data_IF_078388194539
#
_entry.id   IF_078388194539
#
_cell.length_a   1.000
_cell.length_b   1.000
_cell.length_c   1.000
_cell.angle_alpha   90.00
_cell.angle_beta   90.00
_cell.angle_gamma   90.00
#
_symmetry.space_group_name_H-M   'P 1'
#
loop_
_entity.id
_entity.type
_entity.pdbx_description
1 polymer ?
#
# COMPACT_ATOMS: atom_id res chain seq x y z
N UNK A 1 5.85 23.90 13.77
CA UNK A 1 6.01 22.75 14.23
C UNK A 1 6.40 21.87 12.75
N UNK A 2 6.80 21.08 12.58
CA UNK A 2 6.78 20.25 11.45
C UNK A 2 6.49 18.62 11.38
N UNK A 3 5.54 18.62 10.53
CA UNK A 3 5.50 17.01 10.33
C UNK A 3 6.56 16.23 9.41
N UNK A 4 6.60 15.35 9.52
CA UNK A 4 7.24 14.39 8.65
C UNK A 4 6.25 13.37 8.71
N UNK A 5 6.50 12.79 7.35
CA UNK A 5 5.28 11.96 6.27
C UNK A 5 6.36 11.06 6.36
N UNK A 6 5.97 9.72 6.31
CA UNK A 6 6.80 8.47 6.16
C UNK A 6 8.27 8.40 7.12
N UNK A 7 7.38 8.60 8.09
CA UNK A 7 8.85 8.85 9.24
C UNK A 7 9.52 7.43 9.68
N UNK A 8 8.98 6.34 8.97
CA UNK A 8 10.14 5.04 9.37
C UNK A 8 11.07 5.61 8.34
N UNK A 9 11.37 6.18 7.69
CA UNK A 9 12.52 6.07 6.44
C UNK A 9 13.27 7.15 7.26
N UNK A 10 13.47 7.46 8.26
CA UNK A 10 14.22 8.16 9.28
C UNK A 10 15.14 6.84 9.73
N UNK A 11 14.81 5.85 10.02
CA UNK A 11 15.51 4.37 10.57
C UNK A 11 16.11 3.93 9.65
N UNK A 12 16.97 2.94 9.70
CA UNK A 12 17.97 2.39 9.39
C UNK A 12 17.38 1.19 9.29
N UNK A 13 16.75 0.49 10.08
CA UNK A 13 15.92 -0.47 10.81
C UNK A 13 14.67 -0.66 10.21
N UNK A 14 14.58 0.35 9.39
CA UNK A 14 13.07 0.70 8.76
C UNK A 14 13.48 -0.74 7.31
N UNK A 15 11.72 -0.86 6.66
CA UNK A 15 12.00 -2.08 5.50
C UNK A 15 12.41 -0.26 4.19
N UNK A 16 12.16 0.63 4.04
CA UNK A 16 12.54 1.56 3.22
C UNK A 16 12.81 3.17 3.97
N UNK A 17 14.47 2.91 4.23
CA UNK A 17 15.18 3.58 5.08
C UNK A 17 15.61 4.31 3.56
N UNK A 18 15.17 6.08 3.56
CA UNK A 18 16.01 7.20 3.07
C UNK A 18 17.05 7.61 3.50
N UNK A 19 18.48 7.91 3.36
CA UNK A 19 19.39 8.49 3.88
C UNK A 19 19.12 9.97 3.33
N UNK A 20 19.01 10.81 2.63
CA UNK A 20 17.86 11.76 1.94
C UNK A 20 17.05 12.62 3.92
N UNK A 21 16.28 11.32 4.22
CA UNK A 21 15.74 12.10 5.73
C UNK A 21 17.07 12.46 6.50
N UNK A 22 17.85 11.48 6.49
CA UNK A 22 18.81 12.15 7.64
C UNK A 22 19.62 13.59 6.85
N UNK A 23 19.67 14.04 5.73
CA UNK A 23 20.01 15.59 5.29
C UNK A 23 19.26 16.53 6.32
N UNK A 24 17.80 15.80 6.26
CA UNK A 24 16.99 16.80 7.64
C UNK A 24 17.80 16.73 9.27
N UNK A 25 18.48 15.40 9.35
CA UNK A 25 19.20 15.31 10.65
C UNK A 25 20.44 15.44 10.83
N UNK A 26 21.12 16.17 9.66
CA UNK A 26 22.42 16.23 9.36
C UNK A 26 23.03 18.04 9.23
N UNK A 27 23.28 18.42 10.04
CA UNK A 27 24.81 19.21 9.98
C UNK A 27 25.54 19.58 11.05
N UNK A 28 26.63 18.84 11.04
CA UNK A 28 28.23 19.43 11.96
C UNK A 28 28.89 18.11 11.99
N UNK A 29 29.89 18.35 10.32
CA UNK A 29 30.66 17.66 9.97
C UNK A 29 31.96 18.40 9.82
N UNK A 30 32.51 19.31 10.34
CA UNK A 30 33.61 20.08 10.33
C UNK A 30 33.77 21.13 11.12
N UNK A 31 35.00 21.41 11.58
CA UNK A 31 35.99 22.14 12.33
C UNK A 31 35.48 24.04 12.29
N UNK A 32 34.81 25.18 12.64
CA UNK A 32 35.18 26.07 12.24
C UNK A 32 34.50 26.64 13.86
N UNK A 33 35.78 27.37 14.23
CA UNK A 33 35.88 28.38 15.55
C UNK A 33 35.38 29.75 14.90
N UNK A 34 33.65 29.73 15.19
CA UNK A 34 33.38 31.07 14.73
C UNK A 34 33.51 31.88 15.44
N UNK A 35 34.58 33.00 15.52
CA UNK A 35 34.65 34.26 16.31
C UNK A 35 33.22 34.53 16.70
N UNK A 36 32.80 35.46 17.59
CA UNK A 36 31.62 35.98 17.44
C UNK A 36 30.49 35.54 18.48
N UNK A 37 30.31 36.11 19.56
CA UNK A 37 29.26 35.74 20.68
C UNK A 37 27.92 35.83 19.97
N UNK A 38 27.22 34.69 20.28
CA UNK A 38 25.92 34.56 20.59
C UNK A 38 25.32 33.57 21.98
N UNK A 39 25.40 33.61 22.94
CA UNK A 39 24.77 32.70 23.94
C UNK A 39 23.45 31.31 23.23
N UNK A 40 24.33 30.39 23.06
CA UNK A 40 23.51 29.16 22.68
C UNK A 40 22.81 28.85 24.07
N UNK A 41 21.30 29.52 23.83
CA UNK A 41 20.14 29.33 24.55
C UNK A 41 20.08 27.45 25.11
N UNK A 42 20.50 27.57 26.17
CA UNK A 42 20.21 25.97 26.74
C UNK A 42 18.88 25.22 26.50
N UNK A 43 18.45 24.64 25.54
CA UNK A 43 17.05 24.14 25.16
C UNK A 43 16.95 22.92 24.76
N UNK A 44 17.94 22.55 23.94
CA UNK A 44 18.25 21.49 23.12
C UNK A 44 18.30 20.38 24.23
N UNK A 45 17.03 19.15 23.64
CA UNK A 45 17.26 17.71 24.68
C UNK A 45 18.34 17.42 23.41
N UNK A 46 19.34 16.54 24.66
CA UNK A 46 20.41 16.05 23.90
C UNK A 46 20.18 14.72 23.33
N UNK A 47 20.70 14.69 22.14
CA UNK A 47 19.62 13.39 21.53
C UNK A 47 19.41 13.45 19.93
N UNK A 48 18.27 14.64 19.72
CA UNK A 48 17.85 14.35 18.63
C UNK A 48 18.50 15.13 17.39
N UNK A 49 18.35 14.11 16.08
CA UNK A 49 19.38 14.40 15.33
C UNK A 49 18.84 15.61 14.18
N UNK A 50 17.29 15.80 14.01
CA UNK A 50 17.05 16.88 13.11
C UNK A 50 17.63 18.84 13.61
N UNK A 51 18.56 18.39 13.67
CA UNK A 51 19.46 20.26 13.74
C UNK A 51 18.78 20.91 12.81
N UNK A 52 18.84 20.91 11.44
CA UNK A 52 18.89 21.97 10.49
C UNK A 52 17.14 22.32 10.92
N UNK A 53 16.18 21.47 10.85
CA UNK A 53 14.45 21.98 11.38
C UNK A 53 14.80 22.60 12.71
N UNK A 54 15.27 22.57 13.50
CA UNK A 54 15.36 23.02 14.81
C UNK A 54 16.38 24.21 15.13
N UNK A 55 17.42 24.05 14.22
CA UNK A 55 18.59 25.81 14.38
C UNK A 55 18.19 26.25 13.25
N UNK A 56 18.43 25.71 12.51
CA UNK A 56 18.02 27.17 11.25
C UNK A 56 16.34 27.49 11.21
N UNK A 57 15.64 26.77 10.93
CA UNK A 57 14.22 27.37 10.86
C UNK A 57 13.27 27.11 12.35
N UNK A 58 13.69 27.49 13.94
CA UNK A 58 13.14 27.23 14.71
C UNK A 58 12.23 26.05 15.09
N UNK A 59 11.90 24.71 14.78
CA UNK A 59 11.17 24.37 14.77
C UNK A 59 11.32 23.39 16.20
N UNK A 60 10.90 23.66 17.09
CA UNK A 60 10.59 22.54 18.20
C UNK A 60 9.17 21.82 18.78
N UNK A 61 8.73 21.58 17.85
CA UNK A 61 7.45 20.68 17.83
C UNK A 61 7.35 19.57 16.54
N UNK A 62 7.72 18.67 17.25
CA UNK A 62 7.71 17.83 15.85
C UNK A 62 6.58 16.30 15.32
N UNK A 63 5.88 16.32 14.39
CA UNK A 63 4.71 15.44 14.25
C UNK A 63 5.69 13.86 13.45
N UNK A 64 6.08 12.89 13.70
CA UNK A 64 6.23 11.88 13.00
C UNK A 64 4.77 11.08 12.62
N UNK A 65 4.51 10.93 10.87
CA UNK A 65 3.46 10.26 10.82
C UNK A 65 3.79 8.69 9.46
N UNK A 66 3.72 7.51 10.40
CA UNK A 66 4.17 6.29 9.51
C UNK A 66 2.56 5.06 9.87
N UNK A 67 2.62 4.41 8.30
CA UNK A 67 1.12 3.54 8.62
C UNK A 67 1.72 2.28 8.87
N UNK A 68 3.22 2.25 8.87
CA UNK A 68 3.41 0.52 9.63
C UNK A 68 5.34 1.03 9.64
N UNK A 69 5.24 0.85 11.35
CA UNK A 69 6.63 0.54 11.97
C UNK A 69 6.55 -0.96 13.37
N UNK A 70 7.71 -1.51 13.08
CA UNK A 70 7.88 -2.23 14.25
C UNK A 70 8.37 -1.51 15.17
N UNK A 71 8.26 -1.89 16.30
CA UNK A 71 8.19 -1.11 18.02
C UNK A 71 9.99 -0.72 18.00
N UNK A 72 10.65 -1.43 17.58
CA UNK A 72 12.13 -1.11 17.39
C UNK A 72 12.33 0.25 16.49
N UNK A 73 11.82 -0.05 15.08
CA UNK A 73 11.60 1.14 14.08
C UNK A 73 11.34 2.46 14.85
N UNK A 74 9.69 2.30 15.63
CA UNK A 74 9.34 3.43 15.87
C UNK A 74 10.24 4.26 17.61
N UNK A 75 10.53 3.15 17.83
CA UNK A 75 11.82 3.94 19.02
C UNK A 75 12.69 4.87 18.63
N UNK A 76 13.27 3.75 17.40
CA UNK A 76 14.62 4.87 16.80
C UNK A 76 13.96 5.74 15.66
N UNK A 77 12.93 5.83 15.47
CA UNK A 77 12.29 7.37 14.80
C UNK A 77 11.89 8.32 16.02
N UNK A 78 11.21 7.81 16.85
CA UNK A 78 11.43 9.18 18.19
C UNK A 78 12.70 9.23 18.68
N UNK A 79 13.67 8.63 18.69
CA UNK A 79 14.65 8.87 19.28
C UNK A 79 15.59 10.07 18.14
N UNK A 80 15.56 9.40 16.94
CA UNK A 80 15.96 10.85 16.19
C UNK A 80 15.21 12.31 15.68
N UNK A 81 13.74 12.13 16.26
CA UNK A 81 12.60 13.14 16.17
C UNK A 81 13.01 13.79 17.91
N UNK A 82 13.52 13.48 18.43
CA UNK A 82 13.96 13.60 20.17
C UNK A 82 12.78 13.61 21.41
N UNK A 83 11.79 12.89 20.83
CA UNK A 83 10.36 12.30 21.22
C UNK A 83 11.06 11.37 22.42
N UNK A 84 10.48 11.98 23.60
CA UNK A 84 10.92 11.36 24.47
C UNK A 84 10.12 9.78 24.60
N UNK A 85 10.30 8.87 24.95
CA UNK A 85 9.71 7.04 24.85
C UNK A 85 8.60 7.15 26.15
N UNK A 86 8.31 8.21 26.63
CA UNK A 86 7.09 8.00 27.82
C UNK A 86 6.11 9.06 27.23
N UNK A 87 6.65 10.22 26.44
CA UNK A 87 5.68 11.01 26.28
C UNK A 87 4.99 11.22 24.48
N UNK A 88 5.41 10.50 24.05
CA UNK A 88 4.75 10.18 22.23
C UNK A 88 5.41 9.06 21.52
N UNK A 89 5.45 7.79 21.68
CA UNK A 89 5.09 6.78 20.93
C UNK A 89 3.71 6.32 21.10
N UNK A 90 2.59 6.71 20.24
CA UNK A 90 1.46 6.30 20.44
C UNK A 90 1.30 5.02 19.20
N UNK A 91 1.80 4.05 19.70
CA UNK A 91 1.96 2.76 19.16
C UNK A 91 0.44 2.35 19.31
N UNK A 92 -0.44 2.52 17.94
CA UNK A 92 -1.56 1.42 17.98
C UNK A 92 -1.40 0.40 17.35
N UNK A 93 -1.53 -1.11 17.54
CA UNK A 93 -1.44 -2.31 17.64
C UNK A 93 -1.82 -2.12 15.73
N UNK A 94 -1.02 -2.74 15.26
CA UNK A 94 -1.62 -2.21 13.94
C UNK A 94 -2.16 -3.80 13.47
N UNK A 95 -3.50 -4.04 14.35
CA UNK A 95 -4.13 -5.01 13.71
C UNK A 95 -4.67 -5.08 12.17
N UNK A 96 -4.51 -6.26 11.61
CA UNK A 96 -5.39 -6.12 10.14
C UNK A 96 -6.87 -5.91 10.34
N UNK A 97 -7.11 -4.62 9.66
CA UNK A 97 -9.11 -4.53 9.94
C UNK A 97 -9.92 -5.67 9.63
N UNK A 98 -10.73 -6.09 10.97
CA UNK A 98 -11.71 -7.51 10.66
C UNK A 98 -12.29 -7.48 9.37
N UNK A 99 -12.51 -6.70 8.67
CA UNK A 99 -13.44 -6.31 7.31
C UNK A 99 -12.33 -6.89 6.12
N UNK A 100 -11.24 -7.11 6.24
CA UNK A 100 -9.95 -7.55 5.51
C UNK A 100 -10.10 -9.41 5.44
N UNK A 101 -10.58 -9.67 4.52
CA UNK A 101 -10.60 -11.54 4.20
C UNK A 101 -9.61 -11.55 3.43
N UNK A 102 -8.27 -12.36 4.07
CA UNK A 102 -7.04 -12.64 3.62
C UNK A 102 -7.06 -14.03 3.06
N UNK A 103 -6.17 -14.14 2.10
CA UNK A 103 -6.09 -15.79 1.40
C UNK A 103 -4.78 -15.93 0.68
N UNK A 104 -4.36 -17.18 0.66
CA UNK A 104 -3.03 -17.47 0.33
C UNK A 104 -3.43 -19.09 -0.60
N UNK A 105 -2.62 -18.51 -1.91
CA UNK A 105 -2.46 -20.54 -2.55
C UNK A 105 -0.87 -20.18 -3.24
N UNK A 106 -0.83 -21.41 -3.51
CA UNK A 106 0.39 -21.93 -4.24
C UNK A 106 0.14 -22.37 -5.66
N UNK A 107 -0.21 -21.87 -6.60
CA UNK A 107 -0.12 -22.19 -7.62
C UNK A 107 0.35 -22.43 -9.08
N UNK A 108 0.93 -23.28 -9.75
CA UNK A 108 1.85 -23.74 -10.56
C UNK A 108 1.81 -23.03 -11.79
N UNK A 109 0.39 -22.46 -12.15
CA UNK A 109 0.29 -21.66 -13.33
C UNK A 109 -1.00 -20.17 -12.69
N UNK A 110 0.34 -19.13 -12.67
CA UNK A 110 -0.33 -18.02 -11.55
C UNK A 110 -1.47 -17.40 -12.84
N UNK A 111 -1.26 -17.43 -13.97
CA UNK A 111 -1.93 -16.61 -15.13
C UNK A 111 -3.11 -17.53 -14.89
N UNK A 112 -3.43 -18.34 -15.08
CA UNK A 112 -4.50 -19.05 -15.11
C UNK A 112 -5.70 -18.81 -14.01
N UNK A 113 -4.62 -19.34 -12.79
CA UNK A 113 -5.08 -18.95 -10.98
C UNK A 113 -5.78 -17.63 -10.82
N UNK A 114 -5.33 -16.45 -11.59
CA UNK A 114 -5.74 -14.71 -11.41
C UNK A 114 -6.60 -14.65 -12.19
N UNK A 115 -7.28 -15.31 -13.66
CA UNK A 115 -7.99 -15.27 -14.54
C UNK A 115 -9.60 -15.76 -13.38
N UNK A 116 -9.11 -17.13 -12.69
CA UNK A 116 -10.03 -17.95 -12.24
C UNK A 116 -10.63 -17.71 -11.17
N UNK A 117 -9.22 -16.66 -9.77
CA UNK A 117 -9.83 -15.86 -9.11
C UNK A 117 -10.88 -14.99 -9.60
N UNK A 118 -10.28 -14.03 -10.77
CA UNK A 118 -11.29 -12.54 -10.85
C UNK A 118 -13.00 -12.78 -11.73
N UNK A 119 -12.48 -14.31 -12.44
CA UNK A 119 -14.29 -15.07 -12.27
C UNK A 119 -14.74 -15.68 -11.08
N UNK A 120 -13.82 -15.87 -10.14
CA UNK A 120 -14.69 -16.61 -8.96
C UNK A 120 -15.22 -15.81 -8.22
N UNK A 121 -16.31 -16.12 -7.09
CA UNK A 121 -17.27 -16.06 -6.58
C UNK A 121 -17.22 -14.29 -5.56
N UNK A 122 -15.68 -15.02 -4.98
CA UNK A 122 -15.03 -13.94 -4.51
C UNK A 122 -14.39 -12.77 -5.22
N UNK A 123 -13.96 -12.42 -6.25
CA UNK A 123 -13.55 -11.22 -6.85
C UNK A 123 -14.61 -11.17 -8.26
N UNK A 124 -15.03 -11.58 -8.72
CA UNK A 124 -16.13 -11.79 -9.64
C UNK A 124 -17.17 -10.37 -9.54
N UNK A 125 -17.89 -10.16 -8.68
CA UNK A 125 -18.65 -9.24 -8.26
C UNK A 125 -18.09 -7.61 -7.89
N UNK A 126 -16.43 -7.42 -7.77
CA UNK A 126 -15.77 -6.63 -7.13
C UNK A 126 -15.34 -5.87 -8.44
N UNK A 127 -15.31 -4.47 -8.19
CA UNK A 127 -15.66 -3.53 -9.19
C UNK A 127 -14.00 -2.60 -9.36
N UNK A 128 -13.61 -3.14 -7.98
CA UNK A 128 -12.65 -2.22 -7.16
C UNK A 128 -11.18 -2.81 -7.20
N UNK A 129 -10.57 -3.77 -7.74
CA UNK A 129 -9.01 -4.39 -7.99
C UNK A 129 -7.89 -3.77 -7.78
N UNK A 130 -7.13 -4.20 -7.07
CA UNK A 130 -5.37 -3.55 -6.97
C UNK A 130 -4.79 -4.86 -7.38
N UNK A 131 -4.27 -5.00 -8.57
CA UNK A 131 -3.16 -6.09 -8.43
C UNK A 131 -1.37 -6.04 -8.14
N UNK A 132 -0.69 -6.16 -7.17
CA UNK A 132 0.23 -5.77 -7.42
C UNK A 132 1.24 -7.29 -8.38
N UNK A 133 2.19 -6.50 -8.57
CA UNK A 133 3.43 -7.03 -9.48
C UNK A 133 4.83 -5.86 -8.75
N UNK A 134 5.72 -7.45 -8.89
CA UNK A 134 7.19 -6.56 -8.87
C UNK A 134 7.46 -5.99 -9.84
N UNK A 135 7.47 -6.25 -11.36
CA UNK A 135 8.10 -5.65 -12.13
C UNK A 135 7.18 -4.83 -13.52
N UNK A 136 7.87 -3.98 -13.89
CA UNK A 136 6.94 -2.84 -14.56
C UNK A 136 6.66 -3.69 -16.16
N UNK A 137 7.71 -4.59 -16.53
CA UNK A 137 7.07 -5.29 -17.62
C UNK A 137 5.69 -6.31 -17.52
N UNK A 138 6.01 -6.78 -16.07
CA UNK A 138 5.13 -7.81 -15.55
C UNK A 138 3.85 -7.15 -15.77
N UNK A 139 3.49 -5.97 -15.03
CA UNK A 139 2.49 -4.99 -15.06
C UNK A 139 1.21 -4.84 -16.59
N UNK A 140 2.02 -4.21 -17.71
CA UNK A 140 1.71 -4.54 -18.53
C UNK A 140 1.02 -5.79 -19.15
N UNK A 141 1.97 -6.93 -19.03
CA UNK A 141 1.52 -8.47 -19.27
C UNK A 141 0.21 -8.82 -18.92
N UNK A 142 0.46 -8.82 -17.48
CA UNK A 142 -0.70 -8.99 -16.67
C UNK A 142 -2.24 -7.98 -17.14
N UNK A 143 -2.37 -6.55 -17.39
CA UNK A 143 -3.23 -6.25 -17.69
C UNK A 143 -3.83 -6.55 -19.25
N UNK A 144 -2.91 -6.85 -19.95
CA UNK A 144 -3.03 -7.37 -21.74
C UNK A 144 -3.88 -8.73 -21.32
N UNK A 145 -3.23 -9.74 -20.52
CA UNK A 145 -3.88 -10.87 -20.21
C UNK A 145 -5.31 -11.00 -19.13
N UNK A 146 -5.52 -9.89 -18.49
CA UNK A 146 -6.99 -9.39 -17.84
C UNK A 146 -8.07 -9.53 -18.71
N UNK A 147 -7.69 -7.97 -19.89
CA UNK A 147 -8.46 -7.63 -20.54
C UNK A 147 -8.65 -8.67 -21.56
N UNK A 148 -7.93 -9.92 -22.55
CA UNK A 148 -8.31 -10.62 -22.95
C UNK A 148 -8.91 -11.54 -22.99
N UNK A 149 -9.02 -12.04 -21.71
CA UNK A 149 -9.73 -13.40 -20.81
C UNK A 149 -10.91 -13.01 -20.09
N UNK A 150 -11.18 -11.35 -19.87
CA UNK A 150 -11.89 -11.13 -19.60
C UNK A 150 -12.78 -10.32 -20.45
N UNK A 151 -13.13 -10.38 -21.56
CA UNK A 151 -13.32 -9.21 -22.27
C UNK A 151 -15.10 -9.85 -22.52
N UNK A 152 -16.00 -8.85 -22.23
CA UNK A 152 -17.15 -9.26 -22.75
C UNK A 152 -18.32 -10.17 -21.60
N UNK A 153 -17.32 -9.70 -19.91
CA UNK A 153 -17.66 -10.57 -19.31
C UNK A 153 -18.94 -9.42 -18.30
N UNK A 154 -20.49 -9.97 -18.23
CA UNK A 154 -21.15 -8.93 -17.23
C UNK A 154 -20.72 -9.18 -15.73
N UNK A 155 -20.55 -8.22 -15.28
CA UNK A 155 -20.21 -8.15 -13.45
C UNK A 155 -21.30 -9.20 -12.58
N UNK A 156 -20.84 -10.19 -12.18
CA UNK A 156 -22.16 -11.20 -11.51
C UNK A 156 -22.88 -10.36 -10.42
N UNK A 157 -23.71 -9.74 -10.15
CA UNK A 157 -24.38 -9.07 -8.93
C UNK A 157 -23.71 -9.59 -7.07
N UNK A 158 -23.42 -9.23 -6.57
CA UNK A 158 -23.19 -9.62 -5.15
C UNK A 158 -24.74 -9.97 -4.50
N UNK A 159 -24.76 -11.57 -4.19
CA UNK A 159 -25.61 -12.10 -3.68
C UNK A 159 -25.97 -11.07 -2.60
N UNK A 160 -27.61 -11.02 -2.82
CA UNK A 160 -27.65 -9.77 -2.24
C UNK A 160 -27.70 -9.93 -0.20
N UNK A 161 -27.14 -8.59 0.16
CA UNK A 161 -27.25 -8.57 1.95
C UNK A 161 -28.62 -8.24 1.74
N UNK A 162 -29.66 -9.09 1.69
CA UNK A 162 -31.17 -8.53 2.24
C UNK A 162 -31.09 -8.40 4.05
N UNK A 163 -31.37 -6.51 4.08
CA UNK A 163 -31.88 -5.83 4.97
C UNK A 163 -33.88 -5.98 4.97
N UNK A 164 -34.05 -7.68 5.83
CA UNK A 164 -35.26 -7.19 6.38
C UNK A 164 -36.16 -5.98 6.88
N UNK A 165 -36.98 -5.22 6.48
CA UNK A 165 -37.43 -3.97 7.38
C UNK A 165 -38.03 -2.88 5.98
N UNK A 166 -37.97 -2.83 4.77
CA UNK A 166 -38.25 -1.36 4.41
C UNK A 166 -39.53 -2.00 3.20
N UNK A 167 -40.53 -1.06 3.06
CA UNK A 167 -42.02 -1.18 2.03
C UNK A 167 -41.96 -1.75 0.95
N UNK A 168 -43.06 -2.57 0.45
CA UNK A 168 -42.74 -2.81 -1.00
C UNK A 168 -43.41 -2.27 -2.23
N UNK A 169 -43.57 -0.66 -1.85
CA UNK A 169 -43.91 -0.32 -3.27
C UNK A 169 -42.57 0.63 -3.19
N UNK A 170 -41.73 1.42 -2.18
CA UNK A 170 -40.38 1.88 -2.68
C UNK A 170 -39.24 0.42 -3.20
N UNK A 171 -39.74 -0.41 -3.08
CA UNK A 171 -38.64 -1.47 -3.25
C UNK A 171 -39.24 -1.79 -5.33
N UNK A 172 -40.12 -1.14 -5.44
CA UNK A 172 -40.22 -1.52 -7.06
C UNK A 172 -39.71 -0.30 -8.07
N UNK A 173 -40.03 0.93 -7.36
CA UNK A 173 -39.16 2.31 -8.25
C UNK A 173 -37.41 2.26 -7.84
N UNK A 174 -37.03 2.07 -6.50
CA UNK A 174 -35.69 1.82 -6.23
C UNK A 174 -34.99 0.26 -7.28
N UNK A 175 -35.62 -0.71 -7.10
CA UNK A 175 -35.51 -1.80 -7.73
C UNK A 175 -35.08 -1.59 -9.72
N UNK A 176 -36.43 -0.74 -9.99
CA UNK A 176 -36.28 -0.65 -11.55
C UNK A 176 -34.98 0.67 -12.01
N UNK A 177 -34.55 1.50 -11.09
CA UNK A 177 -33.54 1.97 -10.82
C UNK A 177 -31.91 1.31 -11.11
N UNK A 178 -31.93 0.23 -10.18
CA UNK A 178 -30.29 -0.15 -9.30
C UNK A 178 -30.40 -1.23 -10.62
N UNK A 179 -30.92 -1.51 -11.77
CA UNK A 179 -30.96 -2.86 -12.25
C UNK A 179 -29.88 -2.84 -13.54
N UNK A 180 -28.99 -2.02 -13.57
CA UNK A 180 -28.26 -1.53 -14.91
C UNK A 180 -27.01 -0.98 -14.17
N UNK A 181 -25.72 -1.26 -13.65
CA UNK A 181 -24.51 -0.97 -13.68
C UNK A 181 -24.42 -0.55 -15.11
N UNK A 182 -23.68 0.54 -14.88
CA UNK A 182 -22.93 1.40 -16.05
C UNK A 182 -21.98 0.21 -16.92
N UNK A 183 -22.00 0.05 -18.27
CA UNK A 183 -20.74 -0.96 -18.45
C UNK A 183 -19.36 -0.49 -18.06
N UNK A 184 -18.25 -0.72 -17.34
CA UNK A 184 -17.38 -0.30 -17.22
C UNK A 184 -16.40 -0.54 -18.29
N UNK A 185 -15.87 1.07 -18.64
CA UNK A 185 -15.42 1.63 -19.77
C UNK A 185 -14.02 0.60 -20.24
N UNK A 186 -13.56 0.36 -18.77
CA UNK A 186 -12.21 -0.97 -19.06
C UNK A 186 -11.95 -1.81 -17.98
N UNK A 187 -11.37 -2.78 -18.46
CA UNK A 187 -11.40 -3.93 -17.52
C UNK A 187 -10.29 -4.25 -16.97
N UNK A 188 -9.36 -3.38 -17.33
CA UNK A 188 -7.62 -3.56 -16.76
C UNK A 188 -6.64 -2.28 -17.80
N UNK A 189 -5.93 -1.96 -16.21
CA UNK A 189 -5.00 -1.37 -17.39
C UNK A 189 -3.78 -1.30 -15.93
N UNK A 190 -2.63 -0.88 -16.88
CA UNK A 190 -1.30 -1.04 -16.65
C UNK A 190 -0.77 0.28 -15.28
N UNK A 191 0.11 -0.20 -14.28
CA UNK A 191 0.61 1.29 -13.68
C UNK A 191 1.52 1.16 -13.03
N UNK A 192 2.81 1.96 -13.81
CA UNK A 192 3.97 1.71 -12.93
C UNK A 192 4.94 2.97 -13.51
N UNK A 193 5.80 3.40 -12.79
CA UNK A 193 6.42 4.38 -13.00
C UNK A 193 7.54 4.63 -14.14
N UNK A 194 7.22 3.90 -14.97
CA UNK A 194 7.88 4.03 -16.47
C UNK A 194 6.96 5.03 -17.31
N UNK A 195 5.30 4.75 -17.15
CA UNK A 195 4.19 5.40 -17.39
C UNK A 195 4.35 7.38 -17.65
N UNK A 196 4.73 7.76 -18.58
CA UNK A 196 4.14 9.22 -18.66
C UNK A 196 3.24 9.47 -17.77
N UNK A 197 3.09 10.61 -17.03
CA UNK A 197 2.69 11.25 -15.84
C UNK A 197 1.33 11.81 -16.40
N UNK A 198 1.16 11.93 -18.08
CA UNK A 198 -0.53 12.00 -18.45
C UNK A 198 -0.99 10.42 -18.00
N UNK A 199 -0.38 9.46 -18.68
CA UNK A 199 -1.27 7.98 -18.64
C UNK A 199 -0.94 7.60 -16.95
N UNK A 200 -0.06 7.75 -16.16
CA UNK A 200 -0.55 7.79 -14.75
C UNK A 200 -1.82 8.35 -14.43
N UNK A 201 -1.79 9.37 -13.89
CA UNK A 201 -2.96 10.48 -14.06
C UNK A 201 -4.72 10.01 -14.62
N UNK A 202 -4.27 9.17 -16.35
CA UNK A 202 -5.31 8.66 -16.84
C UNK A 202 -5.79 7.55 -16.01
N UNK A 203 -5.50 6.70 -15.98
CA UNK A 203 -5.50 5.00 -15.34
C UNK A 203 -5.73 5.35 -13.68
N UNK A 204 -4.87 6.74 -12.74
CA UNK A 204 -5.52 6.69 -11.67
C UNK A 204 -7.42 7.50 -11.75
N UNK A 205 -7.47 8.36 -12.68
CA UNK A 205 -8.75 9.00 -12.47
C UNK A 205 -9.15 8.01 -12.80
N UNK A 206 -9.43 6.96 -14.02
CA UNK A 206 -10.33 6.10 -14.41
C UNK A 206 -10.63 4.56 -13.46
N UNK A 207 -9.50 4.84 -12.33
CA UNK A 207 -9.96 3.78 -11.47
C UNK A 207 -10.34 4.67 -10.05
N UNK A 208 -10.28 5.76 -10.12
CA UNK A 208 -10.89 6.83 -8.89
C UNK A 208 -12.58 7.41 -8.90
N UNK A 209 -12.49 7.13 -10.36
CA UNK A 209 -13.85 7.53 -11.01
C UNK A 209 -14.80 5.91 -11.16
N UNK A 210 -13.81 5.05 -10.52
CA UNK A 210 -14.93 3.47 -11.22
C UNK A 210 -15.52 3.23 -12.63
N UNK A 211 -14.81 3.61 -13.59
CA UNK A 211 -14.47 3.70 -14.64
C UNK A 211 -14.06 2.26 -15.25
N UNK A 212 -13.00 1.89 -14.36
CA UNK A 212 -11.44 1.01 -14.67
C UNK A 212 -11.73 -0.07 -12.99
N UNK A 213 -12.19 -1.05 -13.87
CA UNK A 213 -12.65 -2.79 -12.53
C UNK A 213 -10.56 -2.82 -11.90
N UNK A 214 -9.69 -3.46 -12.59
CA UNK A 214 -8.84 -3.77 -12.36
C UNK A 214 -7.50 -2.55 -12.77
N UNK A 215 -6.58 -2.34 -11.69
CA UNK A 215 -5.32 -1.98 -11.82
C UNK A 215 -4.19 -2.84 -11.36
N UNK A 216 -3.18 -2.84 -12.24
CA UNK A 216 -2.50 -4.09 -12.41
C UNK A 216 -0.95 -3.14 -12.34
N UNK A 217 -0.44 -2.82 -11.12
CA UNK A 217 0.42 -2.01 -10.28
C UNK A 217 1.73 -2.47 -9.64
N UNK A 218 2.89 -1.83 -9.97
CA UNK A 218 3.62 -1.81 -9.04
C UNK A 218 3.94 -1.09 -7.70
N UNK A 219 4.24 -1.05 -6.70
CA UNK A 219 4.25 -0.58 -5.64
C UNK A 219 3.94 1.35 -5.84
N UNK A 220 4.49 1.93 -6.36
CA UNK A 220 4.54 2.80 -7.30
C UNK A 220 3.06 3.42 -7.34
N UNK A 221 1.96 2.57 -7.48
CA UNK A 221 0.45 3.02 -7.56
C UNK A 221 0.10 3.41 -6.10
N UNK A 222 0.44 2.89 -5.10
CA UNK A 222 0.06 3.09 -3.87
C UNK A 222 0.45 4.68 -3.11
N UNK A 223 1.63 5.23 -3.68
CA UNK A 223 2.01 6.64 -2.97
C UNK A 223 0.81 7.16 -3.08
N UNK A 224 -0.05 7.84 -2.79
CA UNK A 224 -0.77 9.27 -2.56
C UNK A 224 -2.46 8.77 -3.29
N UNK A 225 -2.94 6.84 -3.00
CA UNK A 225 -4.08 6.31 -3.65
C UNK A 225 -5.25 6.84 -2.46
N UNK A 226 -6.35 7.22 -2.38
CA UNK A 226 -7.19 7.83 -1.20
C UNK A 226 -8.31 7.38 -2.27
N UNK A 227 -8.51 5.87 -2.15
CA UNK A 227 -10.04 5.75 -2.38
C UNK A 227 -10.36 4.67 -1.61
N UNK A 228 -11.73 5.27 -0.70
CA UNK A 228 -12.14 3.96 0.00
C UNK A 228 -12.89 2.88 0.13
N UNK A 229 -13.20 2.79 -1.25
CA UNK A 229 -14.16 1.86 -1.60
C UNK A 229 -13.01 0.80 -2.67
N UNK A 230 -11.86 0.28 -2.36
CA UNK A 230 -11.20 -0.67 -2.74
C UNK A 230 -11.43 -2.21 -2.35
N UNK A 231 -12.03 -2.90 -3.16
CA UNK A 231 -12.91 -3.69 -2.89
C UNK A 231 -11.64 -5.20 -2.82
N UNK A 232 -11.15 -5.45 -4.15
CA UNK A 232 -9.77 -6.35 -3.72
C UNK A 232 -8.77 -5.87 -3.89
N UNK A 233 -7.51 -6.52 -3.37
CA UNK A 233 -6.27 -6.44 -3.34
C UNK A 233 -5.47 -8.19 -3.65
N UNK A 234 -4.99 -7.98 -4.90
CA UNK A 234 -3.95 -9.02 -5.55
C UNK A 234 -2.25 -9.24 -5.55
N UNK A 235 -2.06 -9.67 -4.56
CA UNK A 235 -0.40 -9.73 -4.93
C UNK A 235 -0.36 -11.24 -5.68
N UNK A 236 0.28 -10.48 -7.08
CA UNK A 236 0.79 -11.33 -7.50
C UNK A 236 1.58 -12.32 -7.95
N UNK A 237 2.81 -11.60 -7.16
CA UNK A 237 4.01 -11.78 -6.50
C UNK A 237 4.07 -11.46 -5.18
N UNK A 238 5.16 -11.95 -3.90
CA UNK A 238 5.41 -11.62 -3.21
C UNK A 238 5.87 -10.11 -2.80
N UNK A 239 5.64 -9.59 -1.94
CA UNK A 239 6.00 -8.39 -1.58
C UNK A 239 7.36 -8.05 -1.18
N UNK A 240 8.37 -7.08 -1.02
CA UNK A 240 9.72 -7.82 -0.67
C UNK A 240 9.58 -7.91 0.88
N UNK A 241 8.84 -7.20 2.11
CA UNK A 241 8.80 -7.41 3.10
C UNK A 241 6.97 -7.75 3.56
N UNK A 242 6.83 -7.72 5.11
CA UNK A 242 5.80 -7.94 5.57
C UNK A 242 5.55 -6.35 5.25
N UNK A 243 5.83 -5.38 6.11
CA UNK A 243 5.46 -4.27 5.94
C UNK A 243 4.81 -3.43 4.83
N UNK A 244 5.35 -4.05 3.52
CA UNK A 244 5.13 -3.28 2.49
C UNK A 244 3.53 -4.41 2.21
N UNK A 245 3.64 -5.74 2.77
CA UNK A 245 1.73 -6.06 2.24
C UNK A 245 1.26 -5.94 3.25
N UNK A 246 1.40 -5.25 4.39
CA UNK A 246 0.43 -5.06 5.09
C UNK A 246 -0.04 -3.12 4.90
N UNK A 247 1.19 -2.75 4.25
CA UNK A 247 0.64 -1.33 3.71
C UNK A 247 -0.24 -0.99 2.20
N UNK A 248 -0.43 -2.52 1.80
CA UNK A 248 -0.94 -2.70 0.58
C UNK A 248 -2.29 -3.38 0.73
N UNK A 249 -2.37 -4.44 1.74
CA UNK A 249 -3.64 -4.69 2.09
C UNK A 249 -4.28 -3.51 2.37
N UNK A 250 -4.15 -2.53 3.52
CA UNK A 250 -4.68 -1.47 3.85
C UNK A 250 -4.74 -0.90 2.91
N UNK A 251 -5.17 -0.89 1.88
CA UNK A 251 -5.76 0.03 0.80
C UNK A 251 -7.24 -0.52 0.79
N UNK A 252 -7.40 -1.71 0.96
CA UNK A 252 -8.64 -2.32 0.72
C UNK A 252 -9.35 -1.91 1.88
N UNK A 253 -10.91 -1.55 1.94
CA UNK A 253 -11.80 -1.76 2.78
C UNK A 253 -11.62 -0.57 3.19
N UNK A 254 -11.93 0.53 3.32
CA UNK A 254 -11.52 1.45 4.06
C UNK A 254 -12.75 2.33 5.06
N UNK A 255 -13.84 2.02 3.85
CA UNK A 255 -14.89 2.88 4.21
C UNK A 255 -15.94 1.51 4.75
N UNK A 256 -14.97 0.48 5.72
CA UNK A 256 -15.33 -0.29 6.10
C UNK A 256 -15.76 -1.38 6.14
N UNK A 257 -16.42 -1.69 4.62
CA UNK A 257 -17.21 -2.62 4.26
C UNK A 257 -16.00 -4.23 3.71
N UNK A 258 -16.71 -5.15 3.81
CA UNK A 258 -15.92 -6.28 3.26
C UNK A 258 -15.47 -6.53 1.67
N UNK A 259 -13.72 -6.84 2.41
CA UNK A 259 -12.16 -6.57 0.97
C UNK A 259 -12.00 -7.51 1.12
N UNK A 260 -11.44 -8.07 -0.11
CA UNK A 260 -10.73 -9.02 -0.27
C UNK A 260 -9.43 -9.28 -0.61
N UNK A 261 -8.26 -9.60 0.23
CA UNK A 261 -6.90 -9.88 -0.23
C UNK A 261 -6.62 -11.22 -0.57
N UNK A 262 -5.56 -11.71 -1.49
CA UNK A 262 -4.89 -12.59 -2.09
C UNK A 262 -3.82 -12.44 -2.48
N UNK A 263 -2.75 -13.50 -2.03
CA UNK A 263 -1.36 -13.58 -1.88
C UNK A 263 -1.10 -15.04 -2.92
N UNK A 264 -0.23 -14.79 -4.06
CA UNK A 264 0.27 -16.09 -4.68
C UNK A 264 1.49 -16.19 -4.24
N UNK A 265 1.81 -17.34 -3.69
CA UNK A 265 3.51 -17.47 -3.18
C UNK A 265 3.97 -18.18 -4.25
N UNK A 266 5.03 -18.47 -4.75
CA UNK A 266 5.66 -19.57 -5.52
C UNK A 266 6.09 -20.68 -5.02
N UNK A 267 5.74 -21.46 -5.81
CA UNK A 267 5.49 -22.53 -5.30
C UNK A 267 7.49 -23.10 -5.31
N UNK A 268 7.65 -23.64 -4.35
CA UNK A 268 8.99 -23.49 -3.74
C UNK A 268 10.01 -24.05 -4.47
N UNK A 269 10.86 -23.80 -4.96
CA UNK A 269 12.29 -24.53 -6.03
C UNK A 269 12.97 -25.05 -4.47
N UNK A 270 12.87 -26.71 -4.89
CA UNK A 270 12.87 -27.19 -4.13
C UNK A 270 15.11 -26.97 -3.97
N UNK A 271 15.60 -27.13 -2.89
CA UNK A 271 17.19 -27.15 -3.07
C UNK A 271 17.44 -27.54 -3.65
N UNK A 272 18.08 -27.37 -4.58
CA UNK A 272 18.72 -28.51 -5.69
C UNK A 272 19.75 -28.97 -4.73
N UNK A 273 18.98 -30.36 -4.29
CA UNK A 273 20.60 -31.32 -4.12
C UNK A 273 20.37 -32.62 -5.03
N UNK A 274 21.60 -31.53 -5.38
CA UNK A 274 22.61 -32.26 -6.27
C UNK A 274 24.13 -32.46 -5.65
N UNK A 275 24.33 -33.14 -4.70
CA UNK A 275 25.26 -33.77 -4.70
C UNK A 275 24.98 -35.59 -4.16
N UNK A 276 24.94 -35.85 -5.29
CA UNK A 276 25.35 -37.51 -5.33
C UNK A 276 27.09 -37.78 -5.28
N UNK A 277 27.36 -37.37 -4.47
CA UNK A 277 29.19 -37.88 -4.17
C UNK A 277 28.76 -39.49 -3.45
N UNK A 278 29.01 -40.55 -4.47
CA UNK A 278 29.17 -41.67 -4.14
C UNK A 278 31.04 -41.77 -4.23
N UNK A 279 31.57 -42.58 -3.13
CA UNK A 279 32.82 -42.26 -2.71
C UNK A 279 32.93 -44.11 -2.09
N UNK A 280 34.26 -45.13 -2.66
CA UNK A 280 33.56 -46.30 -2.80
C UNK A 280 33.93 -46.92 -1.60
#
# INVERSE_FOLDING_TARGET
FACIDEAHCVSEWSHNFRPCYLRLCQVRGGKRVLKGGIPLGRGGTPGSRFWVLRDRLGVRCFLGLTATATLATARDVAQHLGIPAEEGIAVRSAAVPPNLHLSVSMDRDRDQALISLLRGERFGCLDSIIVYCTRREETARIAALIRTCLQGILLTEPAGAGQPGQDAAERKKAKAKKRVRRPLKWIADAYHAGLSAAERRRVQNSFMSGQLRVVVATVAFGMGLDKSDVRGVVHYNMPKNFESYVQEIGRAGRDGEPAHCHLFLDPEVRPASGLGGGIP
#
